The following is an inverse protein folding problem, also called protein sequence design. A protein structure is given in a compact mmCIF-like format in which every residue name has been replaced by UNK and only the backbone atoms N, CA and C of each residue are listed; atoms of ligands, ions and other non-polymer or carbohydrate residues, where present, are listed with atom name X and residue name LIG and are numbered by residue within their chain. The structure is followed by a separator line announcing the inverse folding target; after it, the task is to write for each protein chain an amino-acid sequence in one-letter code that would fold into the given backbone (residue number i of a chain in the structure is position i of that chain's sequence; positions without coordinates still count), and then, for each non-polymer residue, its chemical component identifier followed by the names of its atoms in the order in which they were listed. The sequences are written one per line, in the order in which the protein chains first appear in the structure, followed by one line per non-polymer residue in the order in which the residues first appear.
data_IF_439103664621
#
_entry.id   IF_439103664621
#
_cell.length_a   1.000
_cell.length_b   1.000
_cell.length_c   1.000
_cell.angle_alpha   90.00
_cell.angle_beta   90.00
_cell.angle_gamma   90.00
#
_symmetry.space_group_name_H-M   'P 1'
#
loop_
_entity.id
_entity.type
_entity.pdbx_description
1 polymer ?
#
# COMPACT_ATOMS: atom_id res chain seq x y z
N UNK A 1 -4.15 4.07 -5.95
CA UNK A 1 -4.89 3.67 -5.20
C UNK A 1 -4.56 2.59 -3.95
N UNK A 2 -4.62 3.63 -2.91
CA UNK A 2 -4.76 3.29 -1.76
C UNK A 2 -5.19 1.95 -0.95
N UNK A 3 -4.26 0.96 -0.85
CA UNK A 3 -5.06 -0.50 -0.30
C UNK A 3 -4.68 -0.32 1.06
N UNK A 4 -6.23 -0.73 1.82
CA UNK A 4 -6.46 -1.16 3.21
C UNK A 4 -6.31 -2.06 4.09
N UNK A 5 -5.07 -2.14 4.65
CA UNK A 5 -5.18 -3.66 5.54
C UNK A 5 -5.85 -3.56 6.38
N UNK A 6 -6.99 -4.72 6.61
CA UNK A 6 -7.96 -5.20 7.52
C UNK A 6 -7.36 -6.51 8.40
N UNK A 7 -7.01 -6.13 9.88
CA UNK A 7 -5.73 -6.58 10.53
C UNK A 7 -6.67 -7.22 11.60
N UNK A 8 -6.68 -9.04 11.90
CA UNK A 8 -7.82 -9.23 12.92
C UNK A 8 -6.63 -9.93 13.95
N UNK A 9 -6.82 -9.65 14.81
CA UNK A 9 -6.00 -10.14 16.08
C UNK A 9 -7.09 -10.50 16.89
N UNK A 10 -5.95 -11.62 17.81
CA UNK A 10 -6.92 -13.02 18.71
C UNK A 10 -6.09 -14.02 18.75
N UNK A 11 -5.62 -14.66 19.82
CA UNK A 11 -5.11 -15.69 19.69
C UNK A 11 -5.02 -17.30 19.10
N UNK A 12 -4.75 -17.97 19.12
CA UNK A 12 -5.22 -19.20 18.27
C UNK A 12 -6.49 -19.78 19.16
N UNK A 13 -7.28 -20.12 17.62
CA UNK A 13 -9.02 -20.79 18.37
C UNK A 13 -9.83 -19.32 18.33
N UNK A 14 -9.68 -17.87 18.00
CA UNK A 14 -10.84 -17.04 18.15
C UNK A 14 -11.11 -16.72 17.18
N UNK A 15 -11.52 -17.58 16.09
CA UNK A 15 -12.08 -17.54 14.89
C UNK A 15 -11.92 -16.74 13.95
N UNK A 16 -10.82 -16.07 13.98
CA UNK A 16 -9.85 -14.91 13.38
C UNK A 16 -10.27 -15.42 11.49
N UNK A 17 -9.87 -16.73 11.15
CA UNK A 17 -9.77 -17.28 10.09
C UNK A 17 -11.25 -17.12 9.11
N UNK A 18 -12.54 -17.76 10.24
CA UNK A 18 -13.45 -17.40 9.78
C UNK A 18 -14.12 -16.13 9.49
N UNK A 19 -13.78 -14.97 10.60
CA UNK A 19 -14.26 -13.96 10.43
C UNK A 19 -13.31 -13.50 9.19
N UNK A 20 -12.22 -13.54 8.81
CA UNK A 20 -11.73 -12.48 7.60
C UNK A 20 -12.31 -13.43 6.14
N UNK A 21 -12.66 -14.44 6.34
CA UNK A 21 -13.58 -14.95 4.92
C UNK A 21 -15.07 -14.49 5.27
N UNK A 22 -15.55 -14.02 6.47
CA UNK A 22 -16.61 -13.45 6.42
C UNK A 22 -16.63 -12.00 5.99
N UNK A 23 -16.09 -11.14 6.70
CA UNK A 23 -15.68 -10.08 6.16
C UNK A 23 -15.20 -9.63 5.11
N UNK A 24 -14.58 -10.66 4.03
CA UNK A 24 -13.39 -10.55 2.59
C UNK A 24 -15.37 -11.05 1.67
N UNK A 25 -15.94 -12.02 2.01
CA UNK A 25 -17.27 -11.88 1.37
C UNK A 25 -18.37 -10.83 1.37
N UNK A 26 -18.19 -10.73 2.22
CA UNK A 26 -19.62 -9.69 2.54
C UNK A 26 -18.85 -8.33 1.83
N UNK A 27 -17.67 -7.67 2.20
CA UNK A 27 -16.65 -7.17 1.04
C UNK A 27 -17.08 -7.18 -0.46
N UNK A 28 -16.66 -7.93 -0.82
CA UNK A 28 -16.71 -8.77 -2.23
C UNK A 28 -17.95 -8.22 -2.76
N UNK A 29 -18.89 -9.00 -1.88
CA UNK A 29 -20.60 -8.86 -2.50
C UNK A 29 -21.21 -7.63 -2.37
N UNK A 30 -20.39 -6.40 -1.62
CA UNK A 30 -20.90 -4.81 -2.44
C UNK A 30 -19.38 -4.67 -3.02
N UNK A 31 -19.20 -5.36 -3.88
CA UNK A 31 -18.15 -4.59 -4.99
C UNK A 31 -17.17 -4.05 -4.89
N UNK A 32 -16.35 -4.15 -3.80
CA UNK A 32 -14.96 -3.69 -2.67
C UNK A 32 -14.14 -4.99 -3.68
N UNK A 33 -13.35 -4.61 -4.11
CA UNK A 33 -12.14 -5.33 -4.30
C UNK A 33 -10.76 -5.90 -3.50
N UNK A 34 -11.68 -6.96 -2.81
CA UNK A 34 -10.73 -7.34 -1.88
C UNK A 34 -9.98 -8.98 -1.73
N UNK A 35 -9.35 -8.75 -1.10
CA UNK A 35 -8.37 -10.24 -1.04
C UNK A 35 -8.10 -10.87 0.49
N UNK A 36 -8.45 -12.34 0.35
CA UNK A 36 -7.80 -12.24 1.82
C UNK A 36 -6.66 -13.31 1.87
N UNK A 37 -5.87 -12.67 2.96
CA UNK A 37 -4.23 -12.95 3.47
C UNK A 37 -3.73 -14.15 4.00
N UNK A 38 -3.99 -15.28 4.02
CA UNK A 38 -4.19 -16.38 5.45
C UNK A 38 -2.33 -16.07 6.29
N UNK A 39 -2.51 -16.60 7.10
CA UNK A 39 -1.62 -16.70 8.01
C UNK A 39 -0.59 -17.66 7.79
N UNK A 40 0.69 -16.92 7.53
CA UNK A 40 2.23 -17.89 6.75
C UNK A 40 2.25 -19.00 7.83
N UNK A 41 2.31 -18.51 9.52
CA UNK A 41 2.30 -19.88 10.69
C UNK A 41 1.38 -21.59 10.14
N UNK A 42 0.53 -20.67 10.00
CA UNK A 42 -0.18 -22.11 8.96
C UNK A 42 0.07 -23.12 8.14
N UNK A 43 0.73 -22.46 7.48
CA UNK A 43 1.26 -23.14 6.28
C UNK A 43 2.60 -23.99 6.64
N UNK A 44 3.38 -23.54 7.70
CA UNK A 44 4.19 -24.29 8.35
C UNK A 44 3.68 -25.38 9.25
N UNK A 45 2.69 -24.83 9.97
CA UNK A 45 2.29 -26.13 10.52
C UNK A 45 1.04 -27.44 9.74
N UNK A 46 0.84 -26.94 8.33
CA UNK A 46 0.51 -27.99 7.84
C UNK A 46 1.53 -29.00 7.16
N UNK A 47 2.56 -27.85 6.29
CA UNK A 47 4.21 -28.58 6.44
C UNK A 47 4.86 -29.26 6.98
N UNK A 48 4.40 -29.14 8.54
CA UNK A 48 4.73 -29.63 9.68
C UNK A 48 6.70 -29.46 9.87
N UNK A 49 6.45 -28.10 9.55
CA UNK A 49 7.87 -27.44 10.12
C UNK A 49 7.89 -26.35 11.17
N UNK A 50 7.69 -27.52 12.05
CA UNK A 50 7.60 -26.73 13.49
C UNK A 50 8.95 -26.04 13.92
N UNK A 51 9.81 -26.97 13.41
CA UNK A 51 11.32 -26.02 13.39
C UNK A 51 11.55 -24.68 13.31
N UNK A 52 10.34 -24.38 12.36
CA UNK A 52 10.05 -22.90 11.67
C UNK A 52 9.59 -22.09 12.84
N UNK A 53 8.85 -22.82 13.62
CA UNK A 53 7.93 -22.18 15.09
C UNK A 53 8.16 -22.29 16.28
N UNK A 54 9.78 -22.49 16.52
CA UNK A 54 10.35 -22.17 17.84
C UNK A 54 10.27 -20.85 18.51
N UNK A 55 9.40 -19.46 18.07
CA UNK A 55 10.15 -18.22 18.45
C UNK A 55 10.86 -18.02 18.59
N UNK A 56 12.26 -18.30 17.61
CA UNK A 56 13.52 -17.42 17.94
C UNK A 56 13.45 -16.16 17.10
N UNK A 57 14.16 -15.27 16.92
CA UNK A 57 14.26 -14.23 16.29
C UNK A 57 14.35 -14.60 15.23
N UNK A 58 15.14 -15.58 14.20
CA UNK A 58 15.64 -15.73 12.71
C UNK A 58 14.36 -16.34 12.20
N UNK A 59 13.18 -17.13 12.86
CA UNK A 59 12.14 -17.14 12.23
C UNK A 59 11.00 -16.44 12.25
N UNK A 60 10.63 -15.73 13.78
CA UNK A 60 9.86 -14.77 13.61
C UNK A 60 10.17 -13.78 12.52
N UNK A 61 11.29 -13.04 12.04
CA UNK A 61 11.79 -12.60 11.37
C UNK A 61 11.58 -12.91 9.78
N UNK A 62 11.69 -14.42 9.49
CA UNK A 62 10.87 -14.83 8.33
C UNK A 62 9.65 -14.98 8.16
N UNK A 63 9.24 -15.26 9.42
CA UNK A 63 7.30 -15.24 9.51
C UNK A 63 6.96 -13.92 8.91
N UNK A 64 7.78 -12.85 9.74
CA UNK A 64 7.13 -11.40 9.51
C UNK A 64 7.56 -11.37 7.72
N UNK A 65 8.52 -11.52 7.79
CA UNK A 65 8.95 -10.88 5.68
C UNK A 65 7.82 -11.58 5.22
N UNK A 66 7.45 -13.24 5.10
CA UNK A 66 6.71 -13.86 4.40
C UNK A 66 5.16 -13.68 4.27
N UNK A 67 4.69 -13.10 5.66
CA UNK A 67 3.58 -12.35 5.53
C UNK A 67 3.14 -10.90 5.37
N UNK A 68 4.07 -10.32 5.15
CA UNK A 68 4.43 -8.71 4.56
C UNK A 68 4.82 -9.06 3.02
N UNK A 69 5.54 -9.88 2.36
CA UNK A 69 5.41 -9.93 1.19
C UNK A 69 4.40 -10.16 0.56
N UNK A 70 3.53 -11.33 0.94
CA UNK A 70 1.82 -11.27 0.70
C UNK A 70 1.11 -10.52 0.73
N UNK A 71 1.14 -9.52 1.25
CA UNK A 71 0.35 -7.98 1.78
C UNK A 71 1.35 -6.96 0.62
N UNK A 72 2.24 -7.52 0.13
CA UNK A 72 3.17 -6.20 -1.05
C UNK A 72 2.09 -6.44 -2.13
N UNK A 73 2.28 -8.09 -2.07
CA UNK A 73 1.85 -8.62 -3.55
C UNK A 73 0.39 -8.04 -4.29
N UNK A 74 -0.41 -7.60 -2.95
CA UNK A 74 -2.00 -7.19 -3.19
C UNK A 74 -2.01 -5.30 -2.87
N UNK A 75 -0.84 -5.01 -2.69
CA UNK A 75 -0.89 -3.91 -2.04
C UNK A 75 -0.91 -3.06 -3.63
N UNK A 76 -1.80 -1.75 -3.01
CA UNK A 76 -1.95 -0.75 -4.71
C UNK A 76 -2.79 -1.75 -5.68
N UNK A 77 -3.20 -3.10 -5.67
CA UNK A 77 -4.51 -3.41 -6.78
C UNK A 77 -5.22 -3.65 -6.22
N UNK A 78 -5.48 -3.77 -4.76
CA UNK A 78 -7.12 -4.15 -4.36
C UNK A 78 -7.45 -2.84 -3.02
N UNK A 79 -8.48 -2.88 -3.27
CA UNK A 79 -9.46 -1.76 -2.58
C UNK A 79 -8.74 -1.99 -0.58
N UNK A 80 -9.08 -3.40 -0.40
CA UNK A 80 -9.40 -3.82 0.94
C UNK A 80 -8.46 -5.65 0.95
N UNK A 81 -7.59 -5.39 1.61
CA UNK A 81 -6.57 -6.74 2.37
C UNK A 81 -6.38 -6.72 3.15
N UNK A 82 -7.94 -8.35 3.51
CA UNK A 82 -8.57 -8.67 4.62
C UNK A 82 -7.44 -9.72 5.12
N UNK A 83 -6.64 -9.83 6.44
CA UNK A 83 -5.55 -11.00 7.03
C UNK A 83 -5.76 -11.01 8.49
N UNK A 84 -5.57 -12.60 8.84
CA UNK A 84 -5.69 -13.05 10.27
C UNK A 84 -4.69 -13.32 10.61
N UNK A 85 -3.00 -12.63 10.16
CA UNK A 85 -1.89 -12.32 10.69
C UNK A 85 -1.21 -11.54 10.42
N UNK A 86 -1.49 -10.06 11.34
CA UNK A 86 -1.62 -8.75 11.41
C UNK A 86 0.26 -9.14 11.18
N UNK A 87 1.02 -8.04 10.41
CA UNK A 87 2.68 -8.36 10.14
C UNK A 87 3.46 -8.04 11.92
N UNK A 88 3.15 -7.55 12.96
CA UNK A 88 2.99 -7.16 14.08
C UNK A 88 2.61 -8.27 15.46
N UNK A 89 2.29 -9.60 15.01
CA UNK A 89 1.27 -10.69 15.82
C UNK A 89 2.91 -11.42 15.91
N UNK A 90 3.83 -11.13 15.05
CA UNK A 90 5.01 -12.21 15.72
C UNK A 90 5.61 -11.91 16.91
N UNK A 91 5.44 -10.30 17.33
CA UNK A 91 5.77 -10.04 18.73
C UNK A 91 5.22 -10.50 19.96
N UNK A 92 4.20 -11.46 19.78
CA UNK A 92 3.47 -12.16 20.77
C UNK A 92 4.45 -13.66 20.81
N UNK A 93 5.09 -14.10 19.81
CA UNK A 93 5.22 -15.65 19.61
C UNK A 93 6.80 -15.87 19.68
N UNK A 94 7.55 -14.59 20.37
CA UNK A 94 8.65 -14.74 19.72
C UNK A 94 9.12 -15.54 21.94
N UNK A 95 10.19 -15.79 21.58
CA UNK A 95 10.45 -16.81 22.74
C UNK A 95 11.59 -15.98 23.40
N UNK A 96 12.09 -14.73 22.89
CA UNK A 96 12.53 -13.26 24.06
C UNK A 96 12.39 -11.92 22.87
N UNK A 97 12.23 -11.55 23.74
CA UNK A 97 11.73 -9.92 22.98
C UNK A 97 12.99 -9.70 21.88
N UNK A 98 12.77 -8.98 21.00
CA UNK A 98 13.94 -8.62 20.14
C UNK A 98 13.45 -6.90 19.77
N UNK A 99 14.26 -6.19 20.14
CA UNK A 99 13.44 -4.71 19.46
C UNK A 99 14.28 -4.78 18.03
N UNK A 100 15.08 -5.34 17.79
CA UNK A 100 15.30 -5.59 16.20
C UNK A 100 13.74 -5.56 15.28
N UNK A 101 13.10 -7.26 16.28
CA UNK A 101 12.21 -7.48 15.37
C UNK A 101 11.02 -6.62 15.69
N UNK A 102 10.56 -5.63 16.68
CA UNK A 102 9.63 -4.68 17.28
C UNK A 102 10.17 -3.83 15.85
N UNK A 103 11.34 -3.32 15.72
CA UNK A 103 11.45 -2.32 15.08
C UNK A 103 10.78 -2.79 13.42
N UNK A 104 11.38 -3.74 12.93
CA UNK A 104 11.24 -4.48 11.52
C UNK A 104 9.51 -4.53 11.67
N UNK A 105 8.88 -4.94 12.53
CA UNK A 105 7.30 -5.23 12.10
C UNK A 105 6.62 -4.00 12.28
N UNK A 106 7.01 -3.14 13.14
CA UNK A 106 6.58 -2.15 13.33
C UNK A 106 6.58 -0.65 12.21
N UNK A 107 7.71 -0.76 11.53
CA UNK A 107 8.12 -0.55 9.76
C UNK A 107 7.15 -0.94 8.91
N UNK A 108 7.40 -2.58 8.77
CA UNK A 108 5.94 -2.92 8.07
C UNK A 108 4.67 -2.78 8.17
N UNK A 109 4.42 -2.55 9.63
CA UNK A 109 2.80 -2.23 9.87
C UNK A 109 2.87 -0.73 9.15
N UNK A 110 3.40 0.35 9.85
CA UNK A 110 3.57 1.34 9.19
C UNK A 110 3.63 1.89 7.91
N UNK A 111 4.03 0.89 6.85
CA UNK A 111 3.89 1.50 5.15
C UNK A 111 2.47 0.68 4.77
N UNK A 112 1.55 0.35 5.94
CA UNK A 112 0.55 -0.07 5.64
C UNK A 112 -0.78 1.49 6.11
N UNK A 113 -2.39 1.58 5.37
CA UNK A 113 -3.10 1.89 5.90
C UNK A 113 -3.71 0.51 6.38
N UNK A 114 -4.21 0.93 8.07
CA UNK A 114 -4.48 -0.46 8.97
C UNK A 114 -5.50 0.05 9.72
N UNK A 115 -6.43 -0.99 9.83
CA UNK A 115 -7.96 -1.48 10.47
C UNK A 115 -7.94 -2.15 11.12
N UNK A 116 -7.34 -2.19 12.70
CA UNK A 116 -7.37 -3.14 13.70
C UNK A 116 -8.58 -3.77 14.21
N UNK A 117 -8.81 -4.75 14.33
CA UNK A 117 -9.77 -5.55 15.35
C UNK A 117 -9.79 -6.37 15.79
N UNK A 118 -9.76 -6.77 16.85
CA UNK A 118 -9.46 -7.55 17.71
C UNK A 118 -10.75 -8.70 17.93
N UNK A 119 -10.40 -10.11 17.53
CA UNK A 119 -11.83 -10.86 17.15
C UNK A 119 -12.22 -11.53 18.88
N UNK A 120 -13.70 -11.32 19.44
CA UNK A 120 -14.09 -11.84 20.40
C UNK A 120 -14.47 -13.30 20.46
N UNK A 121 -13.88 -14.10 21.51
CA UNK A 121 -13.63 -15.80 21.40
C UNK A 121 -15.48 -15.81 21.70
N UNK A 122 -15.78 -17.05 20.95
CA UNK A 122 -17.05 -17.14 20.34
C UNK A 122 -17.74 -18.19 22.60
N UNK A 123 -18.13 -17.85 23.13
CA UNK A 123 -18.54 -18.06 24.51
C UNK A 123 -19.10 -19.63 24.68
N UNK A 124 -19.64 -19.95 23.87
CA UNK A 124 -20.08 -21.32 23.71
C UNK A 124 -20.02 -22.09 22.56
N UNK A 125 -18.50 -22.32 22.27
CA UNK A 125 -17.76 -22.86 21.08
C UNK A 125 -16.72 -24.14 21.64
N UNK A 126 -16.78 -25.02 21.71
CA UNK A 126 -15.29 -26.10 22.14
C UNK A 126 -14.03 -25.64 21.51
N UNK A 127 -12.91 -25.69 22.05
CA UNK A 127 -11.58 -25.56 21.29
C UNK A 127 -11.45 -26.27 20.35
N UNK A 128 -10.89 -25.87 19.51
CA UNK A 128 -10.27 -26.69 18.16
C UNK A 128 -9.06 -26.97 18.28
N UNK A 129 -8.82 -27.84 18.42
CA UNK A 129 -6.51 -28.28 17.95
C UNK A 129 -6.38 -28.53 16.70
N UNK A 130 -7.27 -28.31 15.81
CA UNK A 130 -6.63 -28.90 14.58
C UNK A 130 -5.90 -27.70 14.03
N UNK A 131 -4.75 -27.79 13.67
CA UNK A 131 -3.95 -26.58 12.85
C UNK A 131 -3.28 -25.63 13.96
N UNK A 132 -3.53 -26.26 15.07
CA UNK A 132 -2.63 -25.22 16.69
C UNK A 132 -2.04 -26.08 17.18
N UNK A 133 -0.86 -25.24 18.13
CA UNK A 133 0.33 -25.71 18.40
C UNK A 133 -0.07 -25.35 20.21
N UNK A 134 -0.78 -24.32 19.96
CA UNK A 134 -1.66 -24.62 21.38
C UNK A 134 -2.19 -24.95 21.95
N UNK A 135 -2.44 -25.07 23.58
CA UNK A 135 -3.79 -25.09 24.09
C UNK A 135 -4.77 -24.28 24.59
N UNK A 136 -5.94 -24.39 24.68
CA UNK A 136 -7.05 -23.35 25.20
C UNK A 136 -6.34 -22.47 26.10
N UNK A 137 -5.67 -22.52 27.22
CA UNK A 137 -5.51 -22.28 28.49
C UNK A 137 -3.80 -20.93 27.88
N UNK A 138 -3.15 -21.45 26.77
CA UNK A 138 -2.17 -20.57 26.40
C UNK A 138 -2.78 -19.59 25.19
N UNK A 139 -3.72 -20.26 24.26
CA UNK A 139 -4.81 -19.14 23.19
C UNK A 139 -5.57 -17.95 24.23
N UNK A 140 -5.66 -18.36 25.71
CA UNK A 140 -6.13 -17.06 26.23
C UNK A 140 -5.36 -16.38 26.83
N UNK A 141 -4.27 -16.91 26.84
CA UNK A 141 -3.17 -15.83 27.41
C UNK A 141 -2.61 -14.97 26.42
N UNK A 142 -2.65 -15.59 25.29
CA UNK A 142 -2.14 -14.98 23.90
C UNK A 142 -2.96 -14.00 23.90
N UNK A 143 -4.55 -13.92 23.67
CA UNK A 143 -5.37 -12.86 23.82
C UNK A 143 -4.89 -11.25 25.02
N UNK A 144 -4.59 -12.02 25.91
CA UNK A 144 -4.15 -10.67 26.63
C UNK A 144 -2.65 -10.26 26.18
N UNK A 145 -1.82 -10.98 26.00
CA UNK A 145 -0.56 -10.56 25.85
C UNK A 145 -0.80 -9.22 24.21
N UNK A 146 -2.09 -9.89 23.04
CA UNK A 146 -2.89 -9.22 22.12
C UNK A 146 -3.09 -7.64 22.32
N UNK A 147 -3.45 -7.87 23.61
CA UNK A 147 -4.82 -6.94 23.91
C UNK A 147 -3.56 -5.61 24.84
N UNK A 148 -2.53 -6.30 25.76
CA UNK A 148 -1.16 -5.38 25.92
C UNK A 148 -0.57 -5.02 24.64
N UNK A 149 0.24 -5.58 23.82
CA UNK A 149 0.58 -4.86 22.40
C UNK A 149 -0.07 -3.82 21.89
N UNK A 150 -1.45 -4.04 21.58
CA UNK A 150 -2.45 -3.19 20.92
C UNK A 150 -2.27 -1.60 21.87
N UNK A 151 -2.34 -2.15 22.98
CA UNK A 151 -3.09 -0.51 24.43
C UNK A 151 -1.47 0.02 24.60
N UNK A 152 -0.73 -1.11 24.70
CA UNK A 152 0.79 -0.64 25.00
C UNK A 152 1.31 0.29 23.50
N UNK A 153 1.48 -0.16 22.30
CA UNK A 153 1.33 0.98 21.24
C UNK A 153 0.65 1.86 20.83
N UNK A 154 -0.82 2.26 21.52
CA UNK A 154 -1.84 2.83 21.24
C UNK A 154 -2.36 2.70 20.14
N UNK A 155 -2.35 1.25 19.57
CA UNK A 155 -2.60 1.30 18.18
C UNK A 155 -4.51 0.93 19.05
N UNK A 156 -5.36 1.99 17.88
CA UNK A 156 -6.79 1.93 18.46
C UNK A 156 -7.07 0.63 17.53
N UNK A 157 -7.90 -0.35 17.85
CA UNK A 157 -8.72 -1.65 17.60
C UNK A 157 -10.16 -1.30 17.80
N UNK A 158 -11.00 -2.08 16.98
CA UNK A 158 -12.79 -2.08 17.33
C UNK A 158 -12.68 -3.79 17.65
N UNK A 159 -13.84 -4.22 18.21
CA UNK A 159 -13.96 -5.65 18.60
C UNK A 159 -14.97 -6.06 17.75
N UNK A 160 -14.95 -7.57 16.99
CA UNK A 160 -15.61 -8.17 16.54
C UNK A 160 -16.31 -9.25 17.10
N UNK A 161 -17.51 -9.00 16.88
CA UNK A 161 -18.49 -10.20 17.16
C UNK A 161 -19.20 -10.79 16.13
N UNK A 162 -19.97 -11.63 15.92
CA UNK A 162 -20.77 -12.29 14.66
C UNK A 162 -21.82 -10.84 14.68
N UNK A 163 -22.29 -10.50 15.54
CA UNK A 163 -23.63 -9.81 15.89
C UNK A 163 -23.34 -8.24 15.05
N UNK A 164 -21.67 -8.06 15.11
CA UNK A 164 -21.76 -6.67 15.17
C UNK A 164 -21.21 -6.60 13.21
N UNK A 165 -21.29 -7.77 12.40
CA UNK A 165 -20.38 -8.04 11.59
C UNK A 165 -21.15 -6.70 10.58
N UNK A 166 -21.97 -6.92 10.47
CA UNK A 166 -22.57 -5.69 9.56
C UNK A 166 -21.99 -3.75 9.62
N UNK A 167 -22.04 -4.04 10.77
CA UNK A 167 -21.58 -2.77 11.03
C UNK A 167 -20.17 -2.61 11.43
N UNK A 168 -19.74 -3.54 11.20
CA UNK A 168 -17.48 -3.42 11.00
C UNK A 168 -17.66 -3.25 9.32
N UNK A 169 -18.32 -4.01 8.63
CA UNK A 169 -17.78 -3.96 7.31
C UNK A 169 -18.52 -2.38 6.60
N UNK A 170 -19.43 -1.38 7.13
CA UNK A 170 -19.78 -0.63 7.13
C UNK A 170 -18.73 0.35 7.60
N UNK A 171 -18.16 0.33 8.85
CA UNK A 171 -17.00 1.34 9.12
C UNK A 171 -15.54 1.06 8.52
N UNK A 172 -15.43 -0.44 7.90
CA UNK A 172 -14.03 -0.61 7.10
C UNK A 172 -14.70 0.26 5.91
N UNK A 173 -15.59 -0.02 5.13
CA UNK A 173 -15.90 0.44 3.88
C UNK A 173 -15.35 2.33 4.10
N UNK A 174 -16.29 2.76 5.31
CA UNK A 174 -15.64 4.66 5.61
C UNK A 174 -14.56 4.83 6.04
N UNK A 175 -13.68 3.77 6.14
CA UNK A 175 -12.40 4.00 6.73
C UNK A 175 -11.60 4.23 5.37
N UNK A 176 -11.36 3.19 4.29
CA UNK A 176 -11.45 3.07 2.93
C UNK A 176 -11.87 4.10 2.21
N UNK A 177 -12.77 4.70 2.14
CA UNK A 177 -13.65 5.90 1.47
C UNK A 177 -12.95 7.30 2.49
N UNK A 178 -12.25 7.11 3.52
CA UNK A 178 -11.41 8.25 3.63
C UNK A 178 -9.81 8.58 3.15
N UNK A 179 -9.50 7.38 3.41
CA UNK A 179 -8.44 7.35 2.48
C UNK A 179 -8.31 7.59 1.06
N UNK A 180 -8.93 6.85 0.30
CA UNK A 180 -9.11 7.57 -0.94
C UNK A 180 -9.21 9.00 -1.22
N UNK A 181 -10.13 9.91 -0.06
CA UNK A 181 -10.52 11.18 -0.39
C UNK A 181 -8.80 11.90 0.13
N UNK A 182 -8.38 11.34 0.90
CA UNK A 182 -6.74 11.86 1.23
C UNK A 182 -5.74 12.04 0.22
N UNK A 183 -5.79 10.32 -0.95
CA UNK A 183 -5.23 10.67 -2.43
C UNK A 183 -5.72 11.29 -2.94
N UNK A 184 -7.08 11.60 -3.41
CA UNK A 184 -7.51 12.92 -4.14
C UNK A 184 -7.20 14.03 -3.90
N UNK A 185 -6.60 14.64 -2.67
CA UNK A 185 -6.45 15.75 -2.11
C UNK A 185 -5.10 16.04 -1.91
N UNK A 186 -4.43 14.84 -2.20
CA UNK A 186 -2.82 14.65 -1.82
C UNK A 186 -2.37 14.89 -3.63
N UNK A 187 -3.33 14.20 -4.54
CA UNK A 187 -2.97 14.40 -6.53
C UNK A 187 -3.43 15.37 -6.71
N UNK A 188 -4.43 15.86 -5.69
CA UNK A 188 -4.71 17.47 -6.41
C UNK A 188 -4.04 18.81 -6.03
N UNK A 189 -3.26 18.27 -4.59
CA UNK A 189 -2.30 18.93 -4.09
C UNK A 189 -0.67 19.04 -4.82
N UNK A 190 -0.57 18.04 -5.71
CA UNK A 190 0.50 17.41 -6.57
C UNK A 190 0.30 18.18 -7.88
N UNK A 191 -1.28 18.62 -8.37
CA UNK A 191 -1.53 18.80 -9.86
C UNK A 191 -1.33 20.71 -9.44
N UNK A 192 -1.44 21.44 -8.34
CA UNK A 192 -0.86 22.53 -8.08
C UNK A 192 0.53 22.73 -7.20
N UNK A 193 1.36 22.80 -7.92
CA UNK A 193 3.24 23.19 -7.72
C UNK A 193 2.97 24.59 -7.75
N UNK A 194 3.09 25.01 -6.13
CA UNK A 194 2.38 26.02 -5.42
C UNK A 194 3.39 27.41 -6.43
N UNK A 195 2.67 27.56 -7.11
CA UNK A 195 3.62 28.60 -8.06
C UNK A 195 3.55 29.74 -7.16
N UNK A 196 5.39 30.27 -7.31
CA UNK A 196 5.74 31.28 -6.44
C UNK A 196 5.09 32.94 -6.77
N UNK A 197 5.86 32.86 -8.19
CA UNK A 197 4.57 33.92 -8.62
C UNK A 197 4.83 33.87 -10.06
N UNK A 198 3.69 34.56 -11.22
CA UNK A 198 4.08 35.02 -12.10
C UNK A 198 5.12 36.10 -12.36
N UNK A 199 5.68 36.22 -13.37
CA UNK A 199 6.74 37.81 -13.56
C UNK A 199 7.43 37.58 -14.74
N UNK A 200 7.28 38.98 -15.33
CA UNK A 200 8.85 39.51 -16.08
C UNK A 200 10.15 38.93 -16.23
N UNK A 201 10.08 37.98 -16.60
CA UNK A 201 11.62 37.60 -16.58
C UNK A 201 12.50 37.37 -17.76
N UNK A 202 14.21 37.86 -17.71
CA UNK A 202 14.77 37.84 -19.32
C UNK A 202 14.59 36.09 -19.36
N UNK A 203 14.41 36.05 -20.73
CA UNK A 203 14.28 34.59 -21.48
C UNK A 203 15.45 34.57 -22.00
N UNK A 204 16.49 33.06 -22.03
CA UNK A 204 17.76 33.06 -23.01
C UNK A 204 17.42 32.72 -24.25
N UNK A 205 16.12 32.55 -24.68
CA UNK A 205 16.25 32.03 -25.87
C UNK A 205 15.61 33.27 -26.95
N UNK A 206 15.20 34.63 -26.23
CA UNK A 206 14.92 35.68 -26.43
C UNK A 206 15.91 36.75 -26.37
N UNK A 207 17.69 35.83 -26.07
CA UNK A 207 19.17 37.20 -26.05
C UNK A 207 18.26 38.17 -24.70
N UNK A 208 17.25 37.81 -23.75
CA UNK A 208 17.41 38.12 -22.57
C UNK A 208 16.09 39.43 -22.44
N UNK A 209 15.49 39.45 -23.94
CA UNK A 209 14.27 39.89 -23.83
C UNK A 209 13.00 39.51 -22.41
N UNK A 210 12.30 40.57 -22.18
CA UNK A 210 11.26 40.36 -21.01
C UNK A 210 10.40 39.48 -21.86
N UNK A 211 10.18 38.39 -21.06
CA UNK A 211 8.45 37.56 -21.60
C UNK A 211 8.00 37.42 -20.07
N UNK A 212 6.38 36.93 -19.93
CA UNK A 212 6.11 36.34 -18.43
C UNK A 212 6.46 34.96 -18.74
N UNK A 213 7.14 34.90 -17.30
CA UNK A 213 7.51 33.58 -17.10
C UNK A 213 6.93 32.76 -15.38
N UNK A 214 6.36 31.74 -15.16
CA UNK A 214 5.90 30.97 -13.81
C UNK A 214 7.05 30.48 -13.47
N UNK A 215 7.31 31.20 -12.27
CA UNK A 215 8.41 30.46 -11.33
C UNK A 215 7.42 29.75 -10.26
N UNK A 216 7.97 28.31 -10.13
CA UNK A 216 7.17 27.40 -9.72
C UNK A 216 7.69 27.41 -8.36
N UNK A 217 9.15 27.11 -8.11
CA UNK A 217 9.85 26.82 -6.79
C UNK A 217 11.07 27.08 -6.57
N UNK A 218 11.69 27.15 -5.55
CA UNK A 218 12.98 27.72 -5.09
C UNK A 218 13.60 25.68 -5.07
N UNK A 219 14.58 25.43 -5.60
CA UNK A 219 15.00 24.23 -5.96
C UNK A 219 16.59 23.66 -5.38
N UNK A 220 17.73 24.83 -5.26
CA UNK A 220 18.78 25.37 -4.91
C UNK A 220 19.10 27.01 -4.34
N UNK A 221 20.21 27.00 -3.87
CA UNK A 221 20.69 28.15 -3.96
C UNK A 221 20.94 29.43 -5.06
N UNK A 222 19.79 30.26 -4.58
CA UNK A 222 19.66 30.88 -6.17
C UNK A 222 18.95 30.04 -7.50
N UNK A 223 18.95 29.03 -7.27
CA UNK A 223 18.18 28.45 -8.19
C UNK A 223 16.91 28.18 -8.03
N UNK A 224 15.81 28.11 -9.28
CA UNK A 224 14.43 28.18 -9.34
C UNK A 224 14.13 27.25 -10.59
N UNK A 225 13.27 26.47 -10.45
CA UNK A 225 12.04 25.82 -11.03
C UNK A 225 11.06 26.59 -11.61
N UNK A 226 11.38 26.87 -13.01
CA UNK A 226 10.38 27.72 -13.90
C UNK A 226 9.84 27.26 -15.36
N UNK A 227 8.80 27.62 -15.68
CA UNK A 227 7.96 27.24 -16.69
C UNK A 227 7.92 28.65 -17.59
N UNK A 228 8.43 28.44 -19.28
CA UNK A 228 7.94 28.96 -20.12
C UNK A 228 7.79 27.99 -21.21
N UNK A 229 7.04 28.62 -21.69
CA UNK A 229 5.82 28.34 -23.08
C UNK A 229 5.97 26.84 -22.85
N UNK A 230 5.55 26.13 -21.89
CA UNK A 230 5.52 24.40 -21.32
C UNK A 230 6.83 24.34 -21.56
N UNK A 231 7.78 24.12 -21.14
CA UNK A 231 9.45 24.21 -20.84
C UNK A 231 9.47 24.07 -19.65
N UNK A 232 9.95 23.22 -18.53
CA UNK A 232 10.30 23.20 -17.72
C UNK A 232 12.03 23.16 -17.31
N UNK A 233 12.33 24.39 -16.58
CA UNK A 233 13.75 25.01 -16.87
C UNK A 233 14.46 25.49 -15.68
N UNK A 234 15.65 25.44 -15.57
CA UNK A 234 16.28 26.68 -14.50
C UNK A 234 16.01 27.78 -14.50
N UNK A 235 15.64 28.85 -13.52
CA UNK A 235 15.97 30.36 -13.32
C UNK A 235 16.46 30.82 -12.12
N UNK A 236 17.37 32.06 -12.39
CA UNK A 236 18.44 32.58 -10.78
C UNK A 236 17.86 33.63 -11.04
N UNK A 237 17.58 34.09 -9.56
CA UNK A 237 16.99 35.83 -9.37
C UNK A 237 18.19 36.46 -9.38
N UNK A 238 17.74 37.70 -10.00
CA UNK A 238 19.48 38.60 -10.27
C UNK A 238 18.60 39.87 -8.85
N UNK A 239 19.08 39.75 -7.67
CA UNK A 239 18.74 40.64 -6.67
C UNK A 239 19.13 42.17 -7.12
N UNK A 240 19.85 42.49 -7.86
CA UNK A 240 20.29 43.95 -7.98
C UNK A 240 19.34 44.98 -8.87
N UNK A 241 18.64 43.83 -10.02
CA UNK A 241 17.44 44.78 -10.81
C UNK A 241 16.64 43.91 -10.71
N UNK A 242 16.58 43.16 -9.71
CA UNK A 242 14.93 42.29 -9.22
C UNK A 242 13.95 41.45 -10.04
N UNK A 243 15.04 40.52 -11.05
CA UNK A 243 14.37 39.96 -11.91
C UNK A 243 14.59 38.63 -11.99
N UNK A 244 14.07 37.61 -12.29
CA UNK A 244 14.46 36.14 -12.77
C UNK A 244 15.00 36.67 -14.49
N UNK A 245 15.79 35.10 -14.05
CA UNK A 245 16.86 35.03 -15.35
C UNK A 245 16.19 33.51 -15.98
N UNK A 246 16.04 33.20 -16.90
CA UNK A 246 14.91 31.74 -17.48
C UNK A 246 16.00 31.38 -18.53
N UNK A 247 16.22 30.16 -17.88
CA UNK A 247 16.72 29.72 -19.22
C UNK A 247 16.41 28.67 -19.70
N UNK A 248 15.54 28.64 -20.98
CA UNK A 248 15.04 27.43 -21.73
C UNK A 248 15.63 26.79 -22.83
N UNK A 249 16.59 27.78 -22.90
CA UNK A 249 17.44 26.66 -23.89
C UNK A 249 18.66 25.86 -23.28
N UNK A 250 19.04 26.44 -22.78
CA UNK A 250 20.27 24.81 -22.09
C UNK A 250 19.98 24.63 -20.91
N UNK A 251 19.53 25.20 -19.92
CA UNK A 251 18.83 24.78 -18.58
C UNK A 251 17.44 23.86 -18.40
N UNK A 252 17.44 23.15 -19.78
CA UNK A 252 15.98 22.86 -19.75
C UNK A 252 16.02 21.24 -19.50
N UNK A 253 14.79 21.13 -17.98
CA UNK A 253 14.71 19.99 -17.09
C UNK A 253 13.95 18.95 -18.42
N UNK A 254 14.67 17.73 -18.74
CA UNK A 254 13.96 16.60 -19.30
C UNK A 254 13.11 16.03 -18.42
N UNK A 255 11.93 15.95 -17.94
CA UNK A 255 11.25 15.28 -17.14
C UNK A 255 11.45 13.68 -18.02
N UNK A 256 11.95 12.74 -16.83
CA UNK A 256 12.29 11.58 -16.79
C UNK A 256 10.64 10.96 -17.22
N UNK A 257 10.51 10.66 -19.04
CA UNK A 257 9.29 9.67 -19.36
C UNK A 257 9.12 8.68 -18.70
N UNK A 258 7.97 8.86 -18.24
CA UNK A 258 7.47 7.54 -17.71
C UNK A 258 6.99 6.51 -18.32
N UNK A 259 7.09 5.52 -17.97
CA UNK A 259 6.67 3.92 -18.69
C UNK A 259 5.09 4.04 -19.40
N UNK A 260 4.53 5.03 -18.81
CA UNK A 260 3.32 5.29 -19.69
C UNK A 260 3.26 6.52 -20.84
N UNK A 261 4.00 7.10 -20.98
CA UNK A 261 3.83 7.84 -22.24
C UNK A 261 4.11 7.30 -23.01
N UNK A 262 5.46 6.11 -22.78
CA UNK A 262 6.12 5.60 -23.94
C UNK A 262 4.99 4.48 -24.50
N UNK A 263 3.62 3.91 -23.50
CA UNK A 263 2.60 3.53 -24.28
C UNK A 263 1.77 3.68 -25.10
N UNK A 264 1.30 4.78 -24.50
CA UNK A 264 0.52 5.76 -25.48
C UNK A 264 0.89 6.08 -26.29
N UNK A 265 2.19 6.41 -27.15
CA UNK A 265 2.38 6.49 -28.05
C UNK A 265 2.84 4.87 -29.47
N UNK A 266 2.89 4.43 -28.53
CA UNK A 266 2.79 3.02 -29.40
C UNK A 266 1.45 2.52 -29.85
N UNK A 267 0.41 2.96 -29.42
CA UNK A 267 -1.17 2.90 -29.06
C UNK A 267 -1.73 3.91 -30.35
N UNK A 268 -0.80 4.53 -30.50
CA UNK A 268 -0.76 6.29 -31.57
C UNK A 268 -0.63 5.58 -32.82
N UNK A 269 0.24 4.88 -33.16
CA UNK A 269 0.76 4.38 -34.21
C UNK A 269 -0.19 2.75 -34.71
N UNK A 270 -0.90 2.02 -34.41
CA UNK A 270 -1.64 1.56 -34.98
C UNK A 270 -2.78 1.34 -34.94
N UNK A 271 -3.33 2.35 -35.29
CA UNK A 271 -4.39 2.83 -36.04
C UNK A 271 -4.79 2.36 -37.19
N UNK A 272 -4.43 1.27 -38.05
CA UNK A 272 -5.09 1.01 -39.35
C UNK A 272 -4.68 -0.48 -39.56
N UNK A 273 -6.57 -0.89 -40.06
CA UNK A 273 -7.30 -1.75 -40.77
C UNK A 273 -6.62 -2.99 -41.25
N UNK A 274 -7.01 -4.51 -40.87
CA UNK A 274 -7.02 -5.39 -41.98
C UNK A 274 -8.30 -6.44 -41.21
N UNK A 275 -9.27 -7.54 -41.82
CA UNK A 275 -10.07 -8.09 -41.54
C UNK A 275 -9.95 -9.07 -41.38
N UNK A 276 -11.48 -10.25 -41.25
CA UNK A 276 -11.38 -11.39 -40.47
C UNK A 276 -10.45 -12.54 -40.79
N UNK A 277 -9.67 -13.14 -40.21
CA UNK A 277 -9.06 -14.22 -40.89
C UNK A 277 -9.97 -15.05 -40.43
N UNK A 278 -9.86 -15.99 -42.00
CA UNK A 278 -10.38 -17.37 -42.37
C UNK A 278 -9.55 -18.35 -42.00
N UNK A 279 -10.21 -19.70 -41.21
CA UNK A 279 -9.24 -20.81 -40.33
C UNK A 279 -9.36 -21.97 -42.08
N UNK A 280 -8.40 -22.04 -42.72
CA UNK A 280 -8.51 -23.38 -43.30
C UNK A 280 -7.45 -24.73 -42.83
N UNK A 281 -7.95 -25.84 -42.31
CA UNK A 281 -7.10 -26.89 -42.37
C UNK A 281 -6.72 -27.23 -43.60
N UNK A 282 -5.77 -27.52 -43.47
CA UNK A 282 -5.38 -29.34 -44.03
C UNK A 282 -4.03 -29.94 -44.45
N UNK A 283 -3.13 -30.32 -43.94
CA UNK A 283 -2.43 -31.20 -44.03
C UNK A 283 -2.50 -32.52 -44.16
N UNK A 284 -1.95 -32.55 -45.70
CA UNK A 284 -1.35 -33.43 -46.30
C UNK A 284 -0.01 -33.18 -47.24
N UNK A 285 0.97 -34.22 -46.99
CA UNK A 285 2.09 -34.77 -47.63
C UNK A 285 2.35 -35.26 -48.50
N UNK A 286 2.36 -35.15 -49.78
CA UNK A 286 2.76 -36.37 -51.19
C UNK A 286 3.44 -37.40 -50.08
N UNK A 287 3.11 -38.82 -50.28
CA UNK A 287 3.40 -40.02 -51.38
C UNK A 287 2.95 -40.76 -51.33
#
# INVERSE_FOLDING_TARGET
MKTLVVNLFGGPGAGKTAAAWEIAKILKKGNVLTEYIPEYAKDLVWAERFDLLDGSFAHQLRILEEQNRRLKCVQGKVDVAVTDSPVILGLIYQKYPSEDLKREAFKAYNSYFNFNLFIERPKNRQFEQAGRIHTEQESLEKDREIINLLKGNRLYYGTYSRDSEKLIVKNIVRHMQRINKMERQDSMGEKNEPILCKTQAHIHSLNGELREATIIKKIGDNDYLAEYNGVLCHAIFNVYVGKYYVDDKYAVIKEKTSVKDKLDRLEMTNGHTDGPMKIVDELTPEK
#
